data_IF_420834787875
#
_entry.id   IF_420834787875
#
_cell.length_a   1.000
_cell.length_b   1.000
_cell.length_c   1.000
_cell.angle_alpha   90.00
_cell.angle_beta   90.00
_cell.angle_gamma   90.00
#
_symmetry.space_group_name_H-M   'P 1'
#
loop_
_entity.id
_entity.type
_entity.pdbx_description
1 polymer ?
#
# COMPACT_ATOMS: atom_id res chain seq x y z
N UNK A 1 9.09 5.46 -10.33
CA UNK A 1 9.14 4.27 -10.76
C UNK A 1 8.84 4.05 -11.80
N UNK A 2 9.20 3.10 -12.41
CA UNK A 2 8.71 2.18 -13.98
C UNK A 2 7.04 1.91 -13.12
N UNK A 3 5.75 2.37 -14.51
CA UNK A 3 4.54 1.40 -13.74
C UNK A 3 4.56 0.12 -14.27
N UNK A 4 4.86 -0.91 -13.34
CA UNK A 4 5.07 -2.07 -13.55
C UNK A 4 3.39 -2.37 -12.59
N UNK A 5 2.53 -2.83 -13.27
CA UNK A 5 1.45 -3.40 -12.94
C UNK A 5 0.91 -4.38 -11.98
N UNK A 6 2.05 -5.46 -11.71
CA UNK A 6 1.75 -6.13 -10.49
C UNK A 6 2.23 -5.36 -9.09
N UNK A 7 2.46 -4.46 -9.06
CA UNK A 7 3.20 -3.89 -8.06
C UNK A 7 2.14 -2.64 -8.03
N UNK A 8 0.66 -2.90 -7.64
CA UNK A 8 0.21 -1.74 -7.40
C UNK A 8 0.36 -0.72 -6.23
N UNK A 9 0.14 0.45 -6.73
CA UNK A 9 0.71 1.67 -5.82
C UNK A 9 -0.37 2.11 -5.55
N UNK A 10 -0.88 1.68 -4.17
CA UNK A 10 -2.68 2.08 -3.42
C UNK A 10 -2.61 3.24 -2.37
N UNK A 11 -3.75 4.39 -2.93
CA UNK A 11 -3.13 5.49 -2.37
C UNK A 11 -4.57 5.77 -1.93
N UNK A 12 -4.83 7.26 -1.02
CA UNK A 12 -6.43 7.59 -0.59
C UNK A 12 -6.89 7.13 -0.83
N UNK A 13 -8.00 7.17 -1.33
CA UNK A 13 -9.40 6.47 -1.83
C UNK A 13 -9.15 5.11 -2.08
N UNK A 14 -8.51 4.38 -2.15
CA UNK A 14 -8.07 3.06 -2.47
C UNK A 14 -7.73 2.08 -1.32
N UNK A 15 -7.52 2.92 -0.13
CA UNK A 15 -7.73 2.22 1.23
C UNK A 15 -8.79 2.66 2.04
N UNK A 16 -9.34 2.62 2.86
CA UNK A 16 -10.06 2.21 3.94
C UNK A 16 -10.12 2.96 5.23
N UNK A 17 -10.79 4.54 4.16
CA UNK A 17 -10.35 5.74 5.51
C UNK A 17 -10.94 5.90 6.77
N UNK A 18 -11.98 5.01 7.10
CA UNK A 18 -12.68 4.60 8.22
C UNK A 18 -12.25 3.65 9.22
N UNK A 19 -11.29 2.98 8.54
CA UNK A 19 -10.88 1.41 9.27
C UNK A 19 -9.24 1.63 9.68
N UNK A 20 -9.07 1.23 11.30
CA UNK A 20 -8.15 1.41 11.66
C UNK A 20 -6.68 0.93 11.39
N UNK A 21 -6.95 0.13 10.63
CA UNK A 21 -5.95 -0.84 9.68
C UNK A 21 -5.30 0.07 8.86
N UNK A 22 -6.06 0.97 7.71
CA UNK A 22 -5.71 1.54 7.15
C UNK A 22 -6.19 3.23 7.42
N UNK A 23 -6.39 3.62 8.31
CA UNK A 23 -6.79 5.03 8.66
C UNK A 23 -5.79 5.95 8.88
N UNK A 24 -4.50 5.12 9.25
CA UNK A 24 -3.16 6.18 9.32
C UNK A 24 -2.22 5.66 7.82
N UNK A 25 -2.74 5.09 6.90
CA UNK A 25 -2.18 4.91 5.49
C UNK A 25 -2.21 5.90 4.50
N UNK A 26 -1.63 6.23 4.08
CA UNK A 26 -1.34 7.23 2.99
C UNK A 26 -1.43 6.71 1.39
N UNK A 27 -0.53 5.94 1.82
CA UNK A 27 -0.08 4.91 0.48
C UNK A 27 0.37 3.52 1.06
N UNK A 28 -0.09 2.58 -0.05
CA UNK A 28 0.73 1.04 0.46
C UNK A 28 0.93 0.30 -0.72
N UNK A 29 1.71 -0.20 -1.13
CA UNK A 29 2.25 -0.74 -2.61
C UNK A 29 2.17 -1.82 -1.94
N UNK A 30 1.49 -2.89 -2.97
CA UNK A 30 1.35 -4.09 -2.69
C UNK A 30 2.54 -4.58 -4.21
N UNK A 31 2.94 -6.26 -3.61
CA UNK A 31 3.76 -6.45 -4.62
C UNK A 31 3.32 -8.37 -5.23
N UNK A 32 3.17 -7.98 -6.29
CA UNK A 32 2.67 -9.46 -6.89
C UNK A 32 0.73 -9.95 -6.34
N UNK A 33 0.40 -8.54 -6.20
CA UNK A 33 -0.97 -8.91 -5.38
C UNK A 33 -2.05 -9.47 -6.44
N UNK A 34 -2.82 -10.38 -5.75
CA UNK A 34 -3.67 -11.39 -6.47
C UNK A 34 -5.10 -10.19 -6.00
N UNK A 35 -6.27 -10.36 -7.02
CA UNK A 35 -7.76 -10.15 -6.27
C UNK A 35 -8.66 -11.04 -5.39
N UNK A 36 -8.93 -10.60 -4.50
CA UNK A 36 -9.81 -11.67 -3.58
C UNK A 36 -11.10 -11.64 -3.95
N UNK A 37 -12.16 -12.69 -4.12
CA UNK A 37 -13.25 -12.68 -4.20
C UNK A 37 -14.36 -13.15 -2.80
N UNK A 38 -15.21 -12.32 -2.58
CA UNK A 38 -15.93 -12.44 -1.38
C UNK A 38 -17.24 -12.88 -1.54
N UNK A 39 -17.34 -14.00 -1.05
CA UNK A 39 -18.48 -14.71 -0.95
C UNK A 39 -19.73 -14.21 0.06
N UNK A 40 -20.73 -14.19 -0.76
CA UNK A 40 -21.73 -12.80 0.46
C UNK A 40 -22.54 -13.64 1.14
N UNK A 41 -22.98 -14.76 0.48
CA UNK A 41 -23.80 -15.87 1.11
C UNK A 41 -23.11 -16.60 2.39
N UNK A 42 -21.90 -17.17 2.24
CA UNK A 42 -21.07 -17.75 3.39
C UNK A 42 -20.54 -16.69 4.57
N UNK A 43 -20.94 -15.24 4.08
CA UNK A 43 -20.60 -14.31 4.83
C UNK A 43 -21.79 -13.51 5.72
N UNK A 44 -22.82 -13.97 5.51
CA UNK A 44 -23.94 -13.59 6.27
C UNK A 44 -24.10 -13.46 7.67
N UNK A 45 -23.95 -12.49 8.08
CA UNK A 45 -23.73 -12.20 9.73
C UNK A 45 -22.35 -11.95 10.39
N UNK A 46 -21.57 -12.22 9.19
CA UNK A 46 -20.10 -11.27 9.51
C UNK A 46 -19.99 -9.83 8.93
N UNK A 47 -19.49 -8.84 9.52
CA UNK A 47 -18.95 -7.83 9.06
C UNK A 47 -18.01 -7.59 8.16
N UNK A 48 -18.09 -7.74 7.09
CA UNK A 48 -16.96 -7.62 6.11
C UNK A 48 -17.09 -6.23 5.86
N UNK A 49 -15.69 -6.03 5.55
CA UNK A 49 -15.12 -4.36 4.99
C UNK A 49 -13.80 -4.83 4.16
N UNK A 50 -14.21 -4.09 2.89
CA UNK A 50 -13.09 -4.24 2.48
C UNK A 50 -11.60 -3.36 2.70
N UNK A 51 -10.71 -3.39 2.69
CA UNK A 51 -9.18 -2.74 3.02
C UNK A 51 -9.00 -1.84 2.14
N UNK A 52 -8.41 -2.87 0.86
CA UNK A 52 -7.67 -2.03 0.20
C UNK A 52 -8.36 -2.56 -1.50
N UNK A 53 -8.59 -2.02 -2.79
CA UNK A 53 -8.91 -2.28 -3.71
C UNK A 53 -7.67 -1.48 -5.01
N UNK A 54 -7.52 -1.54 -5.84
CA UNK A 54 -7.54 -1.35 -6.81
C UNK A 54 -8.08 -0.68 -7.95
N UNK A 55 -6.63 0.33 -8.46
CA UNK A 55 -7.72 1.77 -9.23
C UNK A 55 -8.77 0.95 -10.44
N UNK A 56 -10.03 2.06 -11.21
CA UNK A 56 -10.45 1.33 -12.36
C UNK A 56 -9.98 0.65 -13.51
N UNK A 57 -8.54 1.04 -14.24
CA UNK A 57 -7.88 0.77 -14.76
C UNK A 57 -7.38 -0.36 -14.73
N UNK A 58 -7.18 -1.39 -13.73
CA UNK A 58 -6.80 -2.66 -13.51
C UNK A 58 -7.47 -3.71 -13.65
N UNK A 59 -6.78 -5.28 -14.50
CA UNK A 59 -7.28 -6.04 -14.55
C UNK A 59 -6.16 -6.76 -14.22
N UNK A 60 -7.13 -8.23 -14.42
CA UNK A 60 -6.66 -9.88 -13.45
C UNK A 60 -5.86 -10.48 -14.41
N UNK A 61 -4.70 -11.32 -14.48
CA UNK A 61 -3.91 -12.17 -15.28
C UNK A 61 -3.81 -13.14 -14.40
N UNK A 62 -3.90 -14.41 -15.25
CA UNK A 62 -3.30 -15.53 -14.77
C UNK A 62 -1.87 -16.31 -14.95
N UNK A 63 -1.00 -14.90 -15.92
CA UNK A 63 0.02 -15.38 -16.33
C UNK A 63 0.81 -15.31 -15.48
N UNK A 64 1.90 -16.52 -15.28
CA UNK A 64 3.11 -16.83 -14.62
C UNK A 64 4.47 -15.65 -15.01
N UNK A 65 4.42 -15.25 -16.59
CA UNK A 65 5.35 -14.29 -16.72
C UNK A 65 5.28 -12.88 -16.47
N UNK A 66 6.25 -12.71 -15.34
CA UNK A 66 6.65 -11.07 -14.65
C UNK A 66 7.43 -10.22 -15.46
N UNK A 67 7.86 -10.61 -16.46
CA UNK A 67 8.91 -10.00 -17.47
C UNK A 67 7.70 -9.14 -18.54
N UNK A 68 8.20 -7.83 -18.41
CA UNK A 68 7.20 -6.85 -19.08
C UNK A 68 7.94 -7.06 -21.43
N UNK A 69 7.21 -7.51 -21.91
CA UNK A 69 7.52 -7.34 -23.08
C UNK A 69 7.05 -6.11 -23.67
N UNK A 70 7.57 -5.10 -23.72
CA UNK A 70 7.30 -3.64 -24.69
C UNK A 70 7.26 -3.81 -26.01
N UNK A 71 7.82 -4.63 -26.73
CA UNK A 71 7.76 -4.98 -28.11
C UNK A 71 6.59 -5.24 -28.60
N UNK A 72 5.60 -6.31 -27.88
CA UNK A 72 4.27 -6.91 -27.88
C UNK A 72 3.79 -5.73 -27.29
N UNK A 73 3.58 -5.43 -25.87
CA UNK A 73 2.58 -4.43 -25.19
C UNK A 73 3.43 -2.93 -24.70
N UNK A 74 3.30 -2.45 -25.81
CA UNK A 74 4.21 -1.11 -25.84
C UNK A 74 3.97 0.31 -24.54
N UNK A 75 2.70 -0.08 -24.01
CA UNK A 75 2.29 1.00 -23.21
C UNK A 75 2.13 0.83 -21.91
N UNK A 76 2.13 -0.99 -21.60
CA UNK A 76 2.08 -1.44 -20.67
C UNK A 76 2.63 -2.88 -19.88
N UNK A 77 3.53 -3.01 -21.23
CA UNK A 77 4.52 -4.53 -20.96
C UNK A 77 3.29 -5.74 -20.70
N UNK A 78 2.43 -5.81 -20.36
CA UNK A 78 1.97 -7.14 -20.15
C UNK A 78 0.32 -6.92 -21.19
N UNK A 79 -0.07 -8.30 -21.35
CA UNK A 79 -1.38 -7.93 -22.14
C UNK A 79 -2.28 -7.82 -20.99
N UNK A 80 -3.24 -7.00 -21.85
CA UNK A 80 -4.99 -6.35 -21.05
C UNK A 80 -5.81 -7.59 -21.01
N UNK A 81 -6.19 -8.89 -20.21
CA UNK A 81 -7.12 -9.48 -20.13
C UNK A 81 -7.87 -9.37 -19.93
N UNK A 82 -9.53 -9.33 -20.04
CA UNK A 82 -10.75 -10.15 -19.37
C UNK A 82 -11.17 -8.34 -19.06
N UNK A 83 -11.79 -7.98 -17.47
CA UNK A 83 -12.81 -6.56 -18.02
C UNK A 83 -11.59 -5.63 -16.77
N UNK A 84 -11.83 -4.53 -17.03
CA UNK A 84 -10.93 -3.71 -16.29
C UNK A 84 -12.13 -2.75 -15.24
N UNK A 85 -11.33 -2.96 -14.19
CA UNK A 85 -12.17 -2.29 -12.82
C UNK A 85 -11.14 -2.58 -11.40
N UNK A 86 -11.62 -1.98 -10.22
CA UNK A 86 -11.24 -1.95 -9.19
C UNK A 86 -11.18 -3.42 -8.36
N UNK A 87 -10.05 -3.85 -8.17
CA UNK A 87 -10.32 -5.34 -7.55
C UNK A 87 -9.63 -4.98 -6.04
N UNK A 88 -10.98 -6.08 -5.28
CA UNK A 88 -10.19 -6.05 -3.71
C UNK A 88 -8.97 -6.59 -3.24
N UNK A 89 -8.20 -5.99 -2.91
CA UNK A 89 -7.21 -6.60 -2.13
C UNK A 89 -6.38 -6.62 -0.83
N UNK A 90 -7.47 -6.23 -0.11
CA UNK A 90 -7.31 -6.85 1.13
C UNK A 90 -8.86 -6.97 1.70
N UNK A 91 -8.94 -7.13 2.61
CA UNK A 91 -10.45 -7.65 3.66
C UNK A 91 -10.16 -8.14 5.10
N UNK A 92 -11.16 -7.23 5.44
CA UNK A 92 -11.19 -7.67 7.19
C UNK A 92 -12.55 -7.76 7.49
N UNK A 93 -12.65 -9.35 8.30
CA UNK A 93 -13.89 -10.19 8.11
C UNK A 93 -13.85 -10.00 9.91
N UNK A 94 -15.33 -9.41 10.20
CA UNK A 94 -15.57 -9.83 12.01
C UNK A 94 -16.91 -10.58 11.81
N UNK A 95 -16.95 -11.56 13.13
CA UNK A 95 -17.40 -12.18 13.28
C UNK A 95 -17.32 -13.71 14.09
N UNK A 96 -18.66 -14.17 14.06
CA UNK A 96 -18.28 -16.00 13.91
C UNK A 96 -17.94 -16.87 12.48
N UNK A 97 -17.04 -17.29 13.09
CA UNK A 97 -16.99 -18.77 11.88
C UNK A 97 -17.07 -20.06 12.41
N UNK A 98 -17.22 -20.64 11.49
CA UNK A 98 -17.35 -21.97 11.88
C UNK A 98 -15.90 -22.69 11.25
N UNK A 99 -15.61 -23.76 12.35
CA UNK A 99 -14.68 -24.37 11.71
C UNK A 99 -14.82 -25.69 10.98
N UNK A 100 -13.16 -25.67 10.10
CA UNK A 100 -13.89 -26.76 9.01
C UNK A 100 -13.51 -27.93 9.50
N UNK A 101 -13.19 -28.10 11.16
CA UNK A 101 -13.25 -29.47 11.65
C UNK A 101 -14.43 -30.03 12.22
N UNK A 102 -15.84 -28.72 12.73
CA UNK A 102 -17.15 -29.26 12.79
C UNK A 102 -17.29 -30.52 12.62
N UNK A 103 -17.52 -31.32 13.08
CA UNK A 103 -17.72 -32.90 12.95
C UNK A 103 -17.19 -34.07 12.13
N UNK A 104 -15.84 -33.12 12.19
CA UNK A 104 -14.43 -33.80 11.86
C UNK A 104 -14.03 -34.40 12.79
N UNK A 105 -12.89 -36.00 13.05
CA UNK A 105 -11.91 -36.27 13.79
C UNK A 105 -10.70 -35.45 14.11
N UNK A 106 -10.58 -34.97 14.91
CA UNK A 106 -9.44 -34.09 15.18
C UNK A 106 -8.19 -34.41 14.45
N UNK A 107 -7.37 -33.37 13.91
CA UNK A 107 -6.59 -34.00 12.77
C UNK A 107 -5.29 -34.11 14.28
N UNK A 108 -4.95 -33.98 15.86
CA UNK A 108 -4.22 -34.03 16.58
C UNK A 108 -4.46 -35.59 17.33
N UNK A 109 -5.97 -36.51 17.16
CA UNK A 109 -6.14 -37.58 17.38
C UNK A 109 -5.37 -38.35 16.50
N UNK A 110 -4.33 -38.05 15.19
CA UNK A 110 -3.93 -39.25 14.54
C UNK A 110 -2.08 -38.88 14.65
N UNK A 111 -1.52 -39.22 16.07
CA UNK A 111 -0.40 -40.06 16.08
C UNK A 111 -0.68 -41.10 17.30
N UNK A 112 -0.27 -42.21 16.95
CA UNK A 112 0.26 -43.28 18.18
C UNK A 112 1.09 -43.45 18.39
N UNK A 113 1.47 -42.49 20.00
CA UNK A 113 2.68 -42.28 20.94
C UNK A 113 3.07 -44.09 20.83
N UNK A 114 4.45 -43.77 20.24
CA UNK A 114 4.91 -45.08 19.87
C UNK A 114 4.82 -45.78 21.55
N UNK A 115 5.25 -46.74 21.65
CA UNK A 115 4.73 -47.38 22.81
C UNK A 115 5.76 -47.28 23.57
N UNK A 116 5.72 -46.69 25.25
CA UNK A 116 6.89 -46.58 25.42
C UNK A 116 7.62 -47.57 25.95
N UNK A 117 8.46 -48.07 25.34
CA UNK A 117 9.22 -49.11 26.32
C UNK A 117 10.05 -48.34 27.33
N UNK A 118 9.79 -49.55 28.45
CA UNK A 118 10.52 -49.10 30.08
C UNK A 118 9.98 -47.62 30.58
N UNK A 119 8.58 -48.34 31.36
CA UNK A 119 8.77 -48.08 33.09
C UNK A 119 9.46 -46.85 33.65
N UNK A 120 8.54 -45.54 32.93
CA UNK A 120 8.30 -44.88 34.08
C UNK A 120 7.19 -43.48 33.70
N UNK A 121 6.50 -43.81 34.83
CA UNK A 121 5.27 -43.20 34.81
C UNK A 121 5.00 -41.65 34.95
N UNK A 122 5.26 -40.96 34.21
CA UNK A 122 4.69 -39.57 33.69
C UNK A 122 3.79 -39.23 33.51
N UNK A 123 3.50 -39.20 33.81
CA UNK A 123 1.76 -37.95 33.77
C UNK A 123 1.71 -37.42 32.67
N UNK A 124 1.35 -37.72 31.37
CA UNK A 124 1.84 -36.98 30.15
C UNK A 124 0.37 -35.91 29.82
N UNK A 125 0.55 -35.01 29.81
CA UNK A 125 -1.27 -33.97 29.64
C UNK A 125 -1.78 -34.62 28.36
N UNK A 126 -3.04 -35.77 29.08
CA UNK A 126 -3.98 -36.38 27.88
C UNK A 126 -4.23 -35.34 26.78
N UNK A 127 -3.85 -35.86 25.59
CA UNK A 127 -3.73 -34.79 24.25
C UNK A 127 -5.59 -34.02 24.15
N UNK A 128 -5.41 -33.01 24.26
CA UNK A 128 -7.17 -32.40 23.49
C UNK A 128 -7.34 -32.81 22.37
N UNK A 129 -7.88 -33.72 22.44
CA UNK A 129 -8.90 -34.12 21.18
C UNK A 129 -10.10 -32.96 21.02
N UNK A 130 -10.36 -32.29 21.81
CA UNK A 130 -11.60 -31.82 21.44
C UNK A 130 -11.60 -30.69 20.34
N UNK A 131 -12.61 -30.67 19.27
CA UNK A 131 -12.42 -29.87 18.46
C UNK A 131 -12.77 -28.59 18.36
N UNK A 132 -12.43 -27.53 17.79
CA UNK A 132 -13.36 -26.14 18.23
C UNK A 132 -14.02 -26.13 16.96
N UNK A 133 -15.44 -26.24 17.13
CA UNK A 133 -16.65 -26.33 16.13
C UNK A 133 -16.83 -24.99 15.73
N UNK A 134 -16.39 -24.03 16.44
CA UNK A 134 -16.96 -22.59 15.93
C UNK A 134 -16.09 -21.40 17.31
N UNK A 135 -15.69 -20.45 16.26
CA UNK A 135 -14.85 -19.19 16.91
C UNK A 135 -15.78 -18.61 18.06
N UNK A 136 -15.73 -17.62 18.52
CA UNK A 136 -16.13 -16.41 19.60
C UNK A 136 -16.92 -15.36 18.13
N UNK A 137 -18.15 -14.95 18.80
CA UNK A 137 -18.45 -13.95 17.86
C UNK A 137 -17.66 -12.61 17.92
N UNK A 138 -16.70 -12.24 18.49
CA UNK A 138 -15.56 -11.53 18.18
C UNK A 138 -14.29 -11.77 17.53
N UNK A 139 -14.31 -12.86 16.72
CA UNK A 139 -13.58 -13.45 16.35
C UNK A 139 -13.23 -12.25 14.48
N UNK A 140 -12.12 -12.29 14.39
CA UNK A 140 -11.47 -11.38 13.15
C UNK A 140 -10.44 -11.88 12.06
N UNK A 141 -10.86 -11.71 10.76
CA UNK A 141 -9.74 -12.11 10.06
C UNK A 141 -9.67 -11.25 8.96
N UNK A 142 -8.81 -10.87 8.96
CA UNK A 142 -8.13 -10.23 8.11
C UNK A 142 -6.75 -11.01 7.08
N UNK A 143 -7.48 -10.98 5.19
CA UNK A 143 -6.71 -11.53 4.37
C UNK A 143 -6.57 -10.30 3.51
N UNK A 144 -4.49 -10.51 3.18
CA UNK A 144 -4.36 -9.39 1.78
C UNK A 144 -3.98 -10.33 0.92
N UNK A 145 -4.11 -10.09 -0.42
CA UNK A 145 -4.00 -10.50 -0.98
C UNK A 145 -2.67 -10.71 -2.14
N UNK A 146 -1.52 -10.65 -1.01
CA UNK A 146 -0.12 -10.53 -1.25
C UNK A 146 0.88 -11.01 -0.10
N UNK A 147 1.54 -12.30 -0.14
CA UNK A 147 2.54 -12.85 0.54
C UNK A 147 3.86 -12.26 1.14
N UNK A 148 4.22 -11.59 0.27
CA UNK A 148 5.49 -10.99 0.28
C UNK A 148 5.72 -9.55 0.05
N UNK A 149 4.61 -8.69 0.83
CA UNK A 149 4.54 -7.28 0.80
C UNK A 149 5.15 -6.57 1.86
N UNK A 150 4.99 -7.34 2.94
CA UNK A 150 5.75 -6.56 4.38
C UNK A 150 6.95 -7.48 4.67
N UNK A 151 7.78 -8.13 3.53
CA UNK A 151 9.10 -8.96 3.53
C UNK A 151 10.31 -8.10 3.11
N UNK A 152 11.55 -8.26 3.61
CA UNK A 152 12.66 -7.41 3.84
C UNK A 152 13.15 -7.40 2.38
N UNK A 153 12.72 -8.31 1.53
CA UNK A 153 13.10 -8.40 0.06
C UNK A 153 12.19 -7.33 -0.70
N UNK A 154 11.01 -7.24 -0.42
CA UNK A 154 10.47 -7.04 -0.86
C UNK A 154 9.88 -4.88 -0.27
N UNK A 155 10.17 -4.56 0.82
CA UNK A 155 10.75 -3.71 1.59
C UNK A 155 12.25 -2.97 1.07
N UNK A 156 13.40 -3.63 0.73
CA UNK A 156 14.20 -2.90 0.08
C UNK A 156 13.97 -2.77 -1.30
N UNK A 157 13.20 -3.50 -2.30
CA UNK A 157 13.20 -3.26 -3.90
C UNK A 157 12.50 -1.65 -3.73
N UNK A 158 11.31 -1.98 -3.15
CA UNK A 158 10.67 -0.70 -2.74
C UNK A 158 11.17 0.53 -2.62
N UNK A 159 11.89 0.60 -1.43
CA UNK A 159 12.99 1.35 -0.92
C UNK A 159 14.01 2.08 -1.58
N UNK A 160 14.68 1.00 -2.39
CA UNK A 160 15.62 1.52 -3.48
C UNK A 160 15.11 2.12 -4.52
N UNK A 161 13.52 1.66 -5.43
CA UNK A 161 12.95 2.41 -6.21
C UNK A 161 12.32 3.95 -5.91
N UNK A 162 12.57 4.08 -4.41
CA UNK A 162 11.39 5.08 -4.12
C UNK A 162 12.72 6.17 -3.88
N UNK A 163 14.26 5.83 -3.64
CA UNK A 163 15.08 6.84 -3.00
C UNK A 163 15.26 6.69 -1.74
N UNK A 164 14.10 6.14 -0.52
CA UNK A 164 13.91 6.20 1.05
C UNK A 164 13.37 4.81 1.26
N UNK A 165 13.81 4.90 3.11
CA UNK A 165 12.73 3.76 3.55
C UNK A 165 11.51 3.53 3.55
N UNK A 166 10.90 2.38 2.93
CA UNK A 166 9.51 1.96 2.63
C UNK A 166 8.90 1.61 4.08
N UNK A 167 8.23 2.37 5.02
CA UNK A 167 7.88 1.42 5.89
C UNK A 167 6.08 0.95 6.00
N UNK A 168 5.58 1.27 4.83
CA UNK A 168 3.93 1.53 5.27
C UNK A 168 3.29 0.20 4.96
N UNK A 169 4.15 -1.42 4.74
CA UNK A 169 4.01 -2.24 4.47
C UNK A 169 3.99 -2.73 6.19
N UNK A 170 4.90 -2.23 7.08
CA UNK A 170 5.28 -2.73 8.44
C UNK A 170 4.30 -2.12 9.40
N UNK A 171 4.01 -0.73 9.06
CA UNK A 171 3.06 -0.08 9.88
C UNK A 171 1.31 -0.58 9.40
N UNK A 172 1.03 -0.96 8.19
CA UNK A 172 -0.23 -1.99 8.32
C UNK A 172 -0.45 -3.24 8.83
N UNK A 173 1.29 -4.07 8.57
CA UNK A 173 0.91 -5.09 9.73
C UNK A 173 0.76 -4.55 11.25
N UNK A 174 1.85 -4.00 11.23
CA UNK A 174 1.16 -3.39 13.19
C UNK A 174 -0.25 -2.85 13.34
N UNK A 175 -0.84 -2.41 12.43
CA UNK A 175 -2.03 -1.78 12.67
C UNK A 175 -3.26 -3.25 12.33
N UNK A 176 -3.05 -3.86 11.44
CA UNK A 176 -3.50 -5.08 11.45
C UNK A 176 -3.24 -6.27 13.18
N UNK A 177 -2.26 -6.47 13.44
CA UNK A 177 -1.68 -6.83 15.15
C UNK A 177 -2.93 -6.16 15.70
N UNK A 178 -2.47 -5.19 15.88
CA UNK A 178 -3.13 -4.03 17.31
C UNK A 178 -4.74 -3.59 16.92
N UNK A 179 -5.30 -4.02 15.82
CA UNK A 179 -6.66 -4.06 15.47
C UNK A 179 -7.12 -5.30 15.68
N UNK A 180 -6.29 -6.37 15.71
CA UNK A 180 -6.64 -8.37 16.27
C UNK A 180 -7.02 -8.20 17.73
N UNK A 181 -5.59 -7.48 18.34
CA UNK A 181 -5.31 -7.72 19.80
C UNK A 181 -6.32 -6.79 20.62
N UNK A 182 -6.92 -5.73 19.85
CA UNK A 182 -7.23 -4.41 20.70
C UNK A 182 -8.62 -4.33 21.66
N UNK A 183 -8.86 -4.02 22.51
CA UNK A 183 -10.08 -4.02 23.19
C UNK A 183 -11.20 -2.57 21.92
N UNK A 184 -12.56 -2.66 21.97
CA UNK A 184 -12.62 -1.82 21.13
C UNK A 184 -13.36 -0.15 21.72
N UNK A 185 -12.41 -0.02 22.95
CA UNK A 185 -12.64 0.99 23.22
C UNK A 185 -11.38 1.76 23.34
N UNK A 186 -10.62 1.27 22.91
CA UNK A 186 -8.76 1.93 22.64
C UNK A 186 -8.63 2.47 21.56
N UNK A 187 -9.40 1.82 20.33
CA UNK A 187 -8.99 1.89 18.74
C UNK A 187 -9.47 3.61 18.35
N UNK A 188 -10.33 4.18 19.41
CA UNK A 188 -10.66 5.51 18.90
C UNK A 188 -9.60 6.73 19.33
N UNK A 189 -9.09 6.05 19.97
CA UNK A 189 -7.90 6.89 21.11
C UNK A 189 -6.48 7.25 20.18
N UNK A 190 -6.34 6.09 19.17
CA UNK A 190 -4.92 6.10 18.03
C UNK A 190 -4.80 7.59 17.58
N UNK A 191 -4.01 8.59 18.11
CA UNK A 191 -3.85 9.61 17.31
C UNK A 191 -3.06 9.67 16.27
N UNK A 192 -3.70 10.04 15.08
CA UNK A 192 -3.16 10.27 13.64
C UNK A 192 -1.59 10.59 13.50
N UNK A 193 -1.10 10.04 13.78
CA UNK A 193 0.68 9.89 13.72
C UNK A 193 0.59 10.49 11.69
N UNK A 194 0.93 11.50 11.65
CA UNK A 194 0.79 12.44 10.42
C UNK A 194 2.52 11.62 9.97
N UNK A 195 2.46 10.68 9.21
CA UNK A 195 3.62 10.12 8.30
C UNK A 195 4.00 11.24 7.01
N UNK A 196 5.54 10.93 6.80
CA UNK A 196 5.56 11.59 5.44
C UNK A 196 4.88 11.29 4.19
N UNK A 197 4.19 12.38 3.95
CA UNK A 197 3.36 12.33 2.53
C UNK A 197 4.09 12.15 1.03
N UNK A 198 4.12 11.01 0.94
CA UNK A 198 4.41 10.96 -0.44
C UNK A 198 3.66 11.57 -1.31
N UNK A 199 4.30 12.48 -2.62
CA UNK A 199 3.57 13.38 -3.47
C UNK A 199 2.70 11.79 -4.59
N UNK A 200 1.91 12.39 -5.03
CA UNK A 200 1.38 11.79 -6.41
C UNK A 200 2.24 11.18 -7.51
N UNK A 201 2.85 10.32 -8.00
CA UNK A 201 3.50 10.15 -9.06
C UNK A 201 2.85 11.09 -10.38
N UNK A 202 3.67 12.29 -10.97
CA UNK A 202 3.34 12.80 -12.18
C UNK A 202 2.98 12.56 -13.07
N UNK A 203 2.68 12.47 -14.34
CA UNK A 203 2.84 11.82 -15.57
C UNK A 203 4.17 13.41 -16.07
N UNK A 204 4.87 11.70 -17.51
CA UNK A 204 6.32 12.64 -17.74
C UNK A 204 6.00 13.84 -18.53
N UNK A 205 5.01 14.23 -19.35
CA UNK A 205 4.41 15.22 -19.87
C UNK A 205 4.11 16.68 -18.63
N UNK A 206 3.41 16.60 -17.49
CA UNK A 206 3.14 17.20 -16.53
C UNK A 206 4.63 17.76 -16.07
N UNK A 207 5.30 16.76 -15.54
CA UNK A 207 6.60 16.95 -14.73
C UNK A 207 7.46 17.92 -16.10
N UNK A 208 7.33 17.53 -17.50
CA UNK A 208 8.20 18.86 -17.98
C UNK A 208 7.80 19.40 -18.47
N UNK A 209 5.97 20.14 -18.47
CA UNK A 209 5.19 21.45 -18.44
C UNK A 209 5.39 21.93 -17.12
N UNK A 210 5.72 22.17 -16.28
CA UNK A 210 6.10 22.59 -14.86
C UNK A 210 7.38 22.90 -14.75
N UNK A 211 8.14 21.91 -15.27
CA UNK A 211 9.50 22.12 -15.34
C UNK A 211 10.19 23.46 -16.21
N UNK A 212 9.58 23.42 -17.37
CA UNK A 212 9.78 24.26 -18.46
C UNK A 212 9.14 25.72 -18.44
N UNK A 213 7.92 25.80 -17.79
CA UNK A 213 7.16 26.96 -17.04
C UNK A 213 8.49 27.83 -15.69
N UNK A 214 8.68 26.72 -15.10
CA UNK A 214 9.17 27.07 -14.17
C UNK A 214 10.94 27.57 -15.03
N UNK A 215 11.46 27.65 -15.50
CA UNK A 215 12.72 27.73 -16.40
C UNK A 215 12.75 29.18 -17.17
N UNK A 216 11.23 29.07 -17.94
CA UNK A 216 10.44 30.30 -18.27
C UNK A 216 10.55 31.51 -17.72
N UNK A 217 9.69 31.34 -16.46
CA UNK A 217 9.65 32.56 -15.04
C UNK A 217 10.80 33.13 -14.96
N UNK A 218 12.08 31.90 -14.72
CA UNK A 218 13.42 31.94 -14.30
C UNK A 218 13.81 33.18 -15.12
N UNK A 219 13.89 33.09 -16.19
CA UNK A 219 14.74 33.73 -17.56
C UNK A 219 13.98 35.23 -17.27
N UNK A 220 12.60 34.95 -17.42
CA UNK A 220 11.84 36.12 -17.59
C UNK A 220 12.06 37.59 -16.72
N UNK A 221 12.20 36.35 -15.28
CA UNK A 221 12.96 37.23 -13.82
C UNK A 221 14.32 37.81 -14.04
N UNK A 222 14.93 37.04 -14.72
CA UNK A 222 16.48 37.86 -14.96
C UNK A 222 16.42 38.43 -16.04
N UNK A 223 15.31 38.90 -17.29
CA UNK A 223 15.43 39.76 -18.13
C UNK A 223 14.44 40.89 -17.80
N UNK A 224 13.93 40.95 -17.11
CA UNK A 224 13.27 42.22 -16.10
C UNK A 224 14.23 43.05 -15.16
N UNK A 225 15.19 41.95 -14.67
CA UNK A 225 15.92 42.83 -13.81
C UNK A 225 17.23 43.07 -14.86
N UNK A 226 17.40 42.48 -15.47
CA UNK A 226 18.87 43.26 -16.73
C UNK A 226 18.06 44.25 -17.37
N UNK A 227 16.72 44.52 -17.86
CA UNK A 227 15.82 45.65 -18.28
C UNK A 227 16.20 46.35 -17.70
N UNK A 228 15.36 46.31 -16.04
CA UNK A 228 15.45 47.20 -15.02
C UNK A 228 17.18 48.52 -14.69
N UNK A 229 18.15 47.02 -14.91
CA UNK A 229 19.61 47.82 -14.35
C UNK A 229 19.88 48.66 -15.79
N UNK A 230 19.97 48.28 -16.98
CA UNK A 230 19.58 49.07 -18.45
C UNK A 230 19.11 50.56 -18.45
N UNK A 231 17.73 50.38 -17.81
CA UNK A 231 17.57 51.84 -17.67
C UNK A 231 17.79 53.05 -16.67
N UNK A 232 18.12 51.99 -15.71
CA UNK A 232 18.87 52.58 -14.39
C UNK A 232 20.27 53.07 -14.88
N UNK A 233 21.14 52.82 -15.45
CA UNK A 233 22.26 53.02 -15.73
C UNK A 233 21.64 54.15 -17.33
N UNK A 234 20.78 54.09 -17.83
CA UNK A 234 20.93 54.96 -19.41
C UNK A 234 20.44 56.34 -18.16
N UNK A 235 19.56 56.54 -17.01
CA UNK A 235 19.23 57.38 -16.42
C UNK A 235 20.32 58.05 -15.53
N UNK A 236 21.47 56.97 -15.10
CA UNK A 236 22.34 57.80 -14.30
C UNK A 236 23.48 58.57 -15.46
N UNK A 237 23.44 57.62 -16.58
CA UNK A 237 24.34 58.46 -17.59
C UNK A 237 23.93 60.04 -17.84
N UNK A 238 23.13 60.35 -17.94
CA UNK A 238 22.08 61.57 -18.65
C UNK A 238 22.38 62.16 -17.51
N UNK A 239 22.36 61.86 -16.09
CA UNK A 239 22.41 62.80 -14.94
C UNK A 239 23.92 63.55 -14.94
N UNK A 240 25.20 62.42 -15.51
CA UNK A 240 26.37 62.36 -15.50
C UNK A 240 26.77 63.60 -16.03
N UNK A 241 26.34 63.31 -17.48
CA UNK A 241 26.41 64.38 -18.88
C UNK A 241 25.45 65.65 -18.49
N UNK A 242 24.77 66.00 -17.70
CA UNK A 242 23.54 66.65 -17.81
C UNK A 242 25.19 67.71 -16.28
N UNK A 243 25.80 67.63 -15.93
CA UNK A 243 26.51 67.74 -14.53
C UNK A 243 27.75 68.11 -15.28
N UNK A 244 27.94 67.11 -16.31
CA UNK A 244 29.77 67.90 -17.19
C UNK A 244 29.24 68.52 -18.16
N UNK A 245 28.35 69.01 -18.40
CA UNK A 245 28.07 69.99 -19.32
C UNK A 245 27.47 71.39 -18.78
N UNK A 246 27.48 71.69 -17.17
CA UNK A 246 27.55 72.60 -16.39
C UNK A 246 28.67 73.05 -15.48
N UNK A 247 30.21 72.40 -16.06
CA UNK A 247 31.94 72.86 -15.92
C UNK A 247 31.61 73.21 -16.63
#
# INVERSE_FOLDING_TARGET
MLSYPHFPDLRDEQLAADHPITAGLRQLTLNWASPIHVDAEKNQGRRVTELLHSSVESWASGGLDMVPDFRAWPQTGFAVSGERGPRTLAVAVEGRFDSFFKGKDSPLAGEPAAEPEDGKEKEAPAPITGVIERSPDSARLVLVGANTFASDAALNLVSQGLGTFYTQPTVFVQNAVDWSLEDRGLLAIRGRAQFARTLAPMERSDQLFWEYLNYGLALLGLFAVWLWRQRVRRADQRRYQAILAEV
#
